data_IF_554096922023
#
_entry.id   IF_554096922023
#
_cell.length_a   1.000
_cell.length_b   1.000
_cell.length_c   1.000
_cell.angle_alpha   90.00
_cell.angle_beta   90.00
_cell.angle_gamma   90.00
#
_symmetry.space_group_name_H-M   'P 1'
#
loop_
_entity.id
_entity.type
_entity.pdbx_description
1 polymer ?
#
# COMPACT_ATOMS: atom_id res chain seq x y z
N UNK A 1 -3.98 15.39 8.70
CA UNK A 1 -3.67 14.63 9.80
C UNK A 1 -2.64 14.42 9.64
N UNK A 2 -1.45 13.67 8.41
CA UNK A 2 -0.36 13.57 8.97
C UNK A 2 0.49 14.88 8.91
N UNK A 3 0.57 16.04 8.46
CA UNK A 3 1.09 17.07 8.49
C UNK A 3 1.35 18.01 10.11
N UNK A 4 0.42 17.11 10.95
CA UNK A 4 -0.10 17.49 12.37
C UNK A 4 1.33 16.66 12.87
N UNK A 5 1.14 15.05 13.00
CA UNK A 5 1.84 14.13 13.11
C UNK A 5 3.59 14.23 12.58
N UNK A 6 3.92 15.01 11.34
CA UNK A 6 5.56 14.95 11.19
C UNK A 6 5.35 16.22 12.13
N UNK A 7 4.92 17.10 12.03
CA UNK A 7 5.33 18.61 12.98
C UNK A 7 5.33 18.24 14.26
N UNK A 8 4.46 16.79 15.22
CA UNK A 8 4.46 16.61 16.05
C UNK A 8 6.13 15.56 16.43
N UNK A 9 6.17 14.56 15.67
CA UNK A 9 7.56 14.56 15.73
C UNK A 9 8.84 15.19 15.66
N UNK A 10 8.74 16.26 14.95
CA UNK A 10 9.68 16.93 14.47
C UNK A 10 9.99 17.53 15.80
N UNK A 11 9.08 18.71 16.12
CA UNK A 11 8.88 18.79 17.41
C UNK A 11 9.50 17.95 18.77
N UNK A 12 9.07 16.67 18.75
CA UNK A 12 9.41 16.13 19.85
C UNK A 12 10.89 15.97 20.53
N UNK A 13 11.58 16.13 21.35
CA UNK A 13 12.92 15.93 21.66
C UNK A 13 13.04 14.49 21.83
N UNK A 14 14.64 14.06 20.45
CA UNK A 14 15.42 12.54 20.94
C UNK A 14 15.24 12.24 21.54
N UNK A 15 15.49 12.28 22.81
CA UNK A 15 15.14 12.30 24.55
C UNK A 15 13.71 11.14 24.72
N UNK A 16 12.61 11.72 24.00
CA UNK A 16 11.64 11.50 24.27
C UNK A 16 10.65 10.38 23.42
N UNK A 17 11.36 8.83 23.89
CA UNK A 17 11.40 8.10 22.86
C UNK A 17 9.76 7.30 23.02
N UNK A 18 9.50 7.12 24.20
CA UNK A 18 8.20 7.05 24.26
C UNK A 18 7.23 8.10 23.38
N UNK A 19 7.21 9.09 23.74
CA UNK A 19 6.30 9.99 23.13
C UNK A 19 6.39 10.27 21.37
N UNK A 20 7.20 9.68 20.95
CA UNK A 20 7.85 9.35 19.37
C UNK A 20 7.15 8.13 18.69
N UNK A 21 7.41 7.12 20.23
CA UNK A 21 6.69 5.59 19.89
C UNK A 21 5.21 6.10 19.63
N UNK A 22 4.43 6.68 20.27
CA UNK A 22 3.17 6.88 20.29
C UNK A 22 2.51 7.86 19.26
N UNK A 23 3.47 8.60 18.47
CA UNK A 23 3.44 9.40 17.53
C UNK A 23 3.29 8.74 16.19
N UNK A 24 4.47 7.70 15.85
CA UNK A 24 4.88 6.79 14.65
C UNK A 24 3.69 5.54 14.89
N UNK A 25 2.93 4.98 16.07
CA UNK A 25 1.98 4.14 15.86
C UNK A 25 1.04 4.85 15.09
N UNK A 26 0.62 5.96 15.05
CA UNK A 26 -0.42 6.63 14.17
C UNK A 26 -0.01 7.23 12.42
N UNK A 27 1.96 7.34 12.91
CA UNK A 27 1.88 8.06 11.44
C UNK A 27 2.04 7.13 10.32
N UNK A 28 2.62 5.69 11.02
CA UNK A 28 2.71 4.71 10.15
C UNK A 28 1.64 3.99 9.39
N UNK A 29 0.47 4.09 9.80
CA UNK A 29 -0.46 3.47 9.09
C UNK A 29 -0.43 4.47 8.25
N UNK A 30 -0.60 6.04 8.41
CA UNK A 30 -0.95 7.09 7.04
C UNK A 30 -0.22 7.04 6.29
N UNK A 31 1.30 6.55 6.15
CA UNK A 31 2.34 7.14 5.58
C UNK A 31 2.16 5.55 4.32
N UNK A 32 1.43 4.78 5.37
CA UNK A 32 1.47 3.31 4.15
C UNK A 32 0.09 3.18 3.32
N UNK A 33 -0.86 4.20 4.07
CA UNK A 33 -1.89 4.73 2.73
C UNK A 33 -1.37 5.11 1.44
N UNK A 34 -0.53 6.37 1.65
CA UNK A 34 0.14 6.86 0.64
C UNK A 34 0.94 6.07 -0.15
N UNK A 35 1.34 4.82 0.01
CA UNK A 35 2.49 4.61 -0.17
C UNK A 35 3.91 4.57 0.10
N UNK A 36 4.03 5.38 0.80
CA UNK A 36 5.03 5.40 1.83
C UNK A 36 5.94 4.37 2.94
N UNK A 37 6.62 3.83 2.72
CA UNK A 37 7.12 3.18 3.59
C UNK A 37 8.64 3.55 4.81
N UNK A 38 8.37 3.81 5.92
CA UNK A 38 9.53 3.90 7.15
C UNK A 38 10.53 3.10 6.71
N UNK A 39 11.77 4.12 7.05
CA UNK A 39 13.08 3.66 6.97
C UNK A 39 13.61 2.12 7.63
N UNK A 40 14.05 1.28 7.28
CA UNK A 40 14.58 0.05 8.27
C UNK A 40 14.65 0.76 9.69
N UNK A 41 15.88 1.81 9.19
CA UNK A 41 16.72 2.60 10.22
C UNK A 41 15.53 3.03 11.40
N UNK A 42 14.83 4.13 11.32
CA UNK A 42 13.84 4.33 11.81
C UNK A 42 12.98 3.41 12.66
N UNK A 43 12.29 2.49 11.90
CA UNK A 43 11.50 1.60 12.51
C UNK A 43 12.46 0.57 13.31
N UNK A 44 13.66 0.31 13.10
CA UNK A 44 14.52 -0.62 14.54
C UNK A 44 14.50 -0.28 15.74
N UNK A 45 14.45 1.23 15.46
CA UNK A 45 14.40 2.04 17.34
C UNK A 45 13.23 1.43 17.75
N UNK A 46 12.27 1.26 17.39
CA UNK A 46 10.87 0.54 18.04
C UNK A 46 10.59 -0.49 17.95
N UNK A 47 11.22 -1.89 18.66
CA UNK A 47 10.65 -3.15 18.32
C UNK A 47 9.61 -3.44 18.27
N UNK A 48 8.64 -2.71 19.41
CA UNK A 48 7.08 -2.83 19.12
C UNK A 48 6.25 -2.44 17.60
N UNK A 49 6.93 -1.31 17.39
CA UNK A 49 6.31 -1.18 16.29
C UNK A 49 6.62 -1.82 15.19
N UNK A 50 7.89 -1.54 14.98
CA UNK A 50 8.85 -3.18 13.79
C UNK A 50 7.86 -4.68 13.83
N UNK A 51 7.77 -5.29 14.86
CA UNK A 51 7.09 -6.20 15.24
C UNK A 51 5.81 -6.43 14.39
N UNK A 52 5.19 -5.05 14.74
CA UNK A 52 3.76 -4.99 14.05
C UNK A 52 3.64 -4.32 12.64
N UNK A 53 4.45 -3.78 12.49
CA UNK A 53 4.13 -3.07 11.05
C UNK A 53 5.19 -3.98 9.81
N UNK A 54 5.95 -4.33 10.36
CA UNK A 54 7.07 -5.07 8.95
C UNK A 54 6.14 -5.63 8.71
N UNK A 55 5.41 -6.98 8.84
CA UNK A 55 5.11 -7.65 7.93
C UNK A 55 4.01 -6.68 6.87
N UNK A 56 3.15 -5.75 7.14
CA UNK A 56 2.65 -5.04 6.32
C UNK A 56 3.75 -4.23 4.89
N UNK A 57 4.68 -3.54 5.37
CA UNK A 57 6.03 -3.20 4.67
C UNK A 57 6.17 -4.15 3.79
N UNK A 58 6.31 -5.52 4.45
CA UNK A 58 7.22 -6.98 3.19
C UNK A 58 6.11 -6.84 2.37
N UNK A 59 4.55 -6.94 3.13
CA UNK A 59 3.36 -7.28 1.64
C UNK A 59 3.56 -6.17 0.89
N UNK A 60 3.38 -5.02 0.97
CA UNK A 60 3.32 -3.80 0.21
C UNK A 60 4.52 -4.08 -0.35
N UNK A 61 5.72 -3.86 -0.30
CA UNK A 61 7.03 -3.88 -1.12
C UNK A 61 7.12 -4.81 -1.85
N UNK A 62 6.33 -6.26 -1.59
CA UNK A 62 6.26 -7.94 -2.39
C UNK A 62 5.12 -7.49 -3.36
N UNK A 63 4.01 -6.59 -2.87
CA UNK A 63 3.14 -6.81 -4.29
C UNK A 63 2.08 -7.82 -3.74
N UNK A 64 2.23 -8.40 -2.32
CA UNK A 64 1.72 -9.65 -1.79
C UNK A 64 0.15 -9.29 -0.94
N UNK A 65 -1.04 -9.23 -1.57
CA UNK A 65 -2.31 -8.66 -1.05
C UNK A 65 -2.65 -10.06 -0.30
N UNK A 66 -2.37 -11.33 -0.12
CA UNK A 66 -2.65 -12.32 0.52
C UNK A 66 -1.73 -12.37 1.84
N UNK A 67 -0.69 -11.83 1.66
CA UNK A 67 0.30 -11.72 2.73
C UNK A 67 0.06 -10.87 3.67
N UNK A 68 -0.60 -9.31 3.36
CA UNK A 68 -0.78 -8.35 3.60
C UNK A 68 -2.81 -8.80 4.74
N UNK A 69 -2.93 -9.69 3.50
CA UNK A 69 -4.40 -9.89 4.55
C UNK A 69 -4.04 -11.19 5.65
N UNK A 70 -3.03 -11.85 5.83
CA UNK A 70 -2.77 -12.75 6.58
C UNK A 70 -2.56 -12.18 7.86
N UNK A 71 -1.55 -10.42 7.73
CA UNK A 71 -0.87 -10.06 8.63
C UNK A 71 -2.17 -9.25 9.37
N UNK A 72 -3.26 -9.09 8.32
CA UNK A 72 -3.88 -8.02 9.24
C UNK A 72 -4.93 -9.11 10.12
N UNK A 73 -5.39 -10.61 9.71
CA UNK A 73 -6.05 -11.59 10.16
C UNK A 73 -5.03 -11.42 11.66
N UNK A 74 -3.79 -11.98 11.46
CA UNK A 74 -2.68 -12.03 12.36
C UNK A 74 -2.69 -10.98 13.80
N UNK A 75 -2.82 -9.93 13.52
CA UNK A 75 -2.77 -8.50 14.30
C UNK A 75 -3.84 -7.76 14.24
N UNK A 76 -5.16 -8.38 14.34
CA UNK A 76 -6.51 -7.52 14.39
C UNK A 76 -6.58 -7.09 15.43
N UNK A 77 -6.78 -7.97 16.76
CA UNK A 77 -6.83 -7.71 18.14
C UNK A 77 -5.81 -5.87 18.55
N UNK A 78 -4.78 -6.45 17.87
CA UNK A 78 -3.56 -5.49 18.50
C UNK A 78 -3.86 -3.78 17.64
N UNK A 79 -4.08 -4.34 16.71
CA UNK A 79 -4.45 -2.88 15.76
C UNK A 79 -5.69 -2.41 16.16
N UNK A 80 -6.91 -3.17 16.54
CA UNK A 80 -8.34 -2.64 16.89
C UNK A 80 -7.73 -1.60 18.41
N UNK A 81 -7.16 -2.51 19.26
CA UNK A 81 -7.05 -2.32 20.63
C UNK A 81 -5.74 -1.00 20.54
N UNK A 82 -4.98 -0.32 19.32
CA UNK A 82 -4.96 1.04 19.01
C UNK A 82 -5.42 1.64 18.20
N UNK A 83 -6.44 1.76 17.97
CA UNK A 83 -8.01 2.13 16.93
C UNK A 83 -6.60 1.94 15.49
N UNK A 84 -6.01 1.35 15.13
CA UNK A 84 -5.01 1.76 13.59
C UNK A 84 -5.75 0.70 12.83
N UNK A 85 -6.74 -0.07 13.13
CA UNK A 85 -7.06 -1.55 11.57
C UNK A 85 -7.91 -0.87 10.80
N UNK A 86 -8.62 0.06 10.82
CA UNK A 86 -9.29 0.75 9.58
C UNK A 86 -7.76 1.54 8.60
N UNK A 87 -7.10 2.17 8.94
CA UNK A 87 -6.14 2.81 8.77
C UNK A 87 -4.91 1.84 8.15
N UNK A 88 -4.70 0.84 8.34
CA UNK A 88 -3.66 -0.40 8.10
C UNK A 88 -4.55 -0.96 6.84
N UNK A 89 -5.97 -1.28 7.40
CA UNK A 89 -6.55 -1.81 6.12
C UNK A 89 -6.45 -1.24 4.95
N UNK A 90 -6.95 0.23 4.92
CA UNK A 90 -6.75 1.22 3.63
C UNK A 90 -5.63 1.20 2.98
N UNK A 91 -4.43 1.04 4.08
CA UNK A 91 -3.05 0.60 2.81
C UNK A 91 -3.11 -0.70 2.28
N UNK A 92 -3.97 -1.73 2.24
CA UNK A 92 -4.15 -2.71 1.31
C UNK A 92 -3.95 -2.56 -0.23
N UNK A 93 -4.51 -1.56 -0.12
CA UNK A 93 -4.66 -0.75 -1.94
C UNK A 93 -3.62 -0.64 -2.06
N UNK A 94 -2.46 -0.57 -1.73
CA UNK A 94 -1.18 0.00 -2.18
C UNK A 94 -0.42 -1.37 -2.61
N UNK A 95 -0.38 -2.14 -1.72
CA UNK A 95 -0.06 -3.78 -2.28
C UNK A 95 -0.39 -4.02 -3.19
N UNK A 96 -1.86 -3.91 -3.39
CA UNK A 96 -2.61 -4.11 -4.81
C UNK A 96 -1.77 -3.41 -5.62
N UNK A 97 -1.52 -2.35 -5.93
CA UNK A 97 -1.31 -1.56 -6.36
C UNK A 97 0.42 -1.95 -7.44
N UNK A 98 0.99 -1.99 -5.95
CA UNK A 98 2.70 -2.51 -6.31
C UNK A 98 2.05 -3.96 -7.24
N UNK A 99 1.61 -4.73 -7.08
CA UNK A 99 1.06 -6.00 -7.50
C UNK A 99 1.19 -5.94 -9.53
N UNK A 100 -0.01 -4.97 -9.64
CA UNK A 100 -0.26 -4.23 -10.63
C UNK A 100 1.05 -3.61 -11.48
N UNK A 101 1.81 -2.99 -10.40
CA UNK A 101 2.95 -2.32 -11.30
C UNK A 101 3.52 -3.20 -11.59
N UNK A 102 3.81 -4.28 -11.40
CA UNK A 102 4.69 -5.79 -11.29
C UNK A 102 4.34 -6.33 -12.49
N UNK A 103 3.39 -6.44 -12.52
CA UNK A 103 2.50 -6.86 -13.66
C UNK A 103 2.69 -5.79 -15.54
N UNK A 104 2.37 -4.61 -15.06
CA UNK A 104 2.64 -4.09 -16.41
C UNK A 104 4.20 -3.57 -16.30
N UNK A 105 5.34 -3.76 -15.61
CA UNK A 105 6.61 -3.64 -15.54
C UNK A 105 7.01 -5.28 -16.56
N UNK A 106 6.51 -6.51 -16.25
CA UNK A 106 6.86 -7.40 -16.58
C UNK A 106 6.19 -7.65 -18.25
N UNK A 107 5.09 -6.89 -18.53
CA UNK A 107 4.80 -6.53 -20.20
C UNK A 107 5.00 -5.95 -20.95
N UNK A 108 6.73 -5.52 -20.51
CA UNK A 108 7.14 -4.57 -21.37
C UNK A 108 6.72 -3.16 -21.46
N UNK A 109 6.06 -2.58 -20.56
CA UNK A 109 5.35 -0.83 -20.79
C UNK A 109 4.53 -1.14 -21.68
N UNK A 110 3.57 -2.25 -22.25
CA UNK A 110 2.22 -1.83 -23.39
C UNK A 110 1.59 -1.15 -22.60
N UNK A 111 0.86 -0.48 -23.13
CA UNK A 111 0.02 1.11 -23.26
C UNK A 111 -1.47 -0.29 -22.68
N UNK A 112 -1.02 -1.18 -23.37
CA UNK A 112 -2.86 -1.88 -23.56
C UNK A 112 -2.34 -3.42 -22.95
N UNK A 113 -2.72 -3.93 -21.79
CA UNK A 113 -2.57 -5.08 -21.25
C UNK A 113 -4.19 -5.39 -20.64
N UNK A 114 -3.80 -6.83 -21.11
CA UNK A 114 -5.45 -7.75 -21.01
C UNK A 114 -5.88 -7.72 -19.37
N UNK A 115 -6.99 -7.93 -19.41
CA UNK A 115 -7.66 -7.80 -17.39
C UNK A 115 -7.35 -9.12 -17.18
N UNK A 116 -7.29 -10.38 -18.07
CA UNK A 116 -6.80 -11.40 -17.64
C UNK A 116 -5.00 -11.89 -17.13
N UNK A 117 -4.36 -10.85 -17.19
CA UNK A 117 -2.54 -11.11 -16.95
C UNK A 117 -2.82 -10.53 -15.46
N UNK A 118 -3.98 -9.81 -14.95
CA UNK A 118 -3.90 -9.01 -13.39
C UNK A 118 -4.64 -9.94 -12.65
N UNK A 119 -5.41 -10.78 -13.29
CA UNK A 119 -6.20 -11.79 -12.47
C UNK A 119 -5.80 -13.07 -12.62
N UNK A 120 -4.47 -13.55 -13.18
CA UNK A 120 -3.21 -14.23 -13.16
C UNK A 120 -2.32 -13.96 -11.83
N UNK A 121 -2.32 -12.66 -12.00
CA UNK A 121 -1.29 -11.92 -10.75
C UNK A 121 -1.60 -12.31 -9.52
N UNK A 122 -3.04 -12.14 -9.51
CA UNK A 122 -3.81 -11.98 -7.99
C UNK A 122 -3.86 -13.88 -7.54
N UNK A 123 -4.26 -14.54 -8.91
CA UNK A 123 -4.16 -15.67 -7.98
C UNK A 123 -2.67 -16.46 -8.04
N UNK A 124 -1.86 -16.02 -8.90
CA UNK A 124 -0.44 -16.60 -8.05
C UNK A 124 -0.15 -15.84 -6.87
N UNK A 125 -0.45 -14.69 -6.56
CA UNK A 125 -0.21 -14.05 -5.13
C UNK A 125 -1.59 -14.96 -3.67
N UNK A 126 -2.41 -15.89 -4.51
CA UNK A 126 -3.35 -16.90 -3.03
C UNK A 126 -4.92 -16.00 -3.98
N UNK A 127 -4.82 -15.31 -4.03
CA UNK A 127 -6.37 -14.17 -4.35
C UNK A 127 -7.00 -14.92 -5.28
N UNK A 128 -7.78 -15.91 -5.75
CA UNK A 128 -8.28 -15.81 -6.86
C UNK A 128 -10.02 -15.43 -6.99
N UNK A 129 -10.07 -14.81 -7.58
CA UNK A 129 -11.13 -13.55 -7.69
C UNK A 129 -11.91 -13.59 -9.43
N UNK A 130 -12.83 -13.37 -9.24
CA UNK A 130 -13.71 -12.87 -10.40
C UNK A 130 -13.25 -12.08 -11.23
N UNK A 131 -13.13 -12.15 -12.75
CA UNK A 131 -13.10 -10.80 -13.30
C UNK A 131 -13.74 -9.91 -13.49
N UNK A 132 -15.01 -9.41 -12.95
CA UNK A 132 -15.72 -8.14 -12.46
C UNK A 132 -14.91 -7.91 -11.55
N UNK A 133 -14.08 -8.48 -10.33
CA UNK A 133 -13.71 -8.29 -9.20
C UNK A 133 -12.64 -7.20 -9.56
N UNK A 134 -11.53 -7.67 -10.54
CA UNK A 134 -10.48 -7.13 -11.07
C UNK A 134 -11.15 -6.15 -11.75
N UNK A 135 -12.29 -5.68 -12.73
CA UNK A 135 -12.22 -4.90 -13.30
C UNK A 135 -12.82 -3.62 -11.86
N UNK A 136 -13.47 -4.00 -10.92
CA UNK A 136 -13.37 -2.86 -9.60
C UNK A 136 -12.14 -2.47 -9.22
N UNK A 137 -11.40 -3.43 -8.81
CA UNK A 137 -9.96 -2.68 -8.36
C UNK A 137 -9.17 -1.93 -9.56
N UNK A 138 -9.49 -1.94 -10.55
CA UNK A 138 -8.82 -1.60 -11.51
C UNK A 138 -9.58 0.21 -11.07
N UNK A 139 -10.63 0.01 -11.59
CA UNK A 139 -12.03 1.46 -11.84
C UNK A 139 -11.34 2.21 -10.69
N UNK A 140 -11.22 1.79 -9.22
CA UNK A 140 -11.23 2.03 -8.49
C UNK A 140 -10.12 2.89 -8.07
N UNK A 141 -8.78 2.21 -8.56
CA UNK A 141 -7.77 2.40 -8.63
C UNK A 141 -7.24 4.02 -9.51
N UNK A 142 -8.13 4.04 -10.35
CA UNK A 142 -8.15 5.02 -11.72
C UNK A 142 -8.79 6.01 -10.90
N UNK A 143 -10.28 6.08 -10.18
CA UNK A 143 -10.77 7.32 -9.80
C UNK A 143 -10.10 7.51 -8.64
N UNK A 144 -8.97 6.64 -7.72
CA UNK A 144 -8.21 7.44 -6.34
C UNK A 144 -6.60 7.91 -7.05
N UNK A 145 -6.73 7.74 -8.78
CA UNK A 145 -5.16 8.43 -9.49
C UNK A 145 -3.72 7.90 -8.89
N UNK A 146 -3.98 6.31 -8.29
CA UNK A 146 -3.12 5.29 -8.19
C UNK A 146 -3.19 4.65 -9.21
N UNK A 147 -3.86 4.67 -10.79
CA UNK A 147 -3.27 4.26 -11.89
C UNK A 147 -3.43 5.57 -12.77
N UNK A 148 -2.69 5.02 -14.18
CA UNK A 148 -3.31 6.34 -15.08
C UNK A 148 -3.98 5.20 -16.43
N UNK A 149 -5.19 5.98 -16.59
CA UNK A 149 -5.51 5.23 -17.98
C UNK A 149 -6.86 4.89 -17.79
N UNK A 150 -7.75 4.04 -18.43
CA UNK A 150 -9.09 3.98 -18.58
C UNK A 150 -9.46 2.00 -19.32
N UNK A 151 -10.25 2.11 -18.53
CA UNK A 151 -10.86 0.15 -18.65
C UNK A 151 -11.84 0.43 -20.25
N UNK A 152 -11.41 -0.51 -20.97
CA UNK A 152 -12.37 -1.07 -22.55
C UNK A 152 -12.99 -1.90 -21.30
N UNK A 153 -14.32 -2.31 -21.07
CA UNK A 153 -14.84 -3.01 -20.17
C UNK A 153 -15.12 -4.60 -21.85
N UNK A 154 -15.69 -4.03 -22.60
CA UNK A 154 -16.21 -4.97 -23.72
C UNK A 154 -15.05 -5.71 -24.14
N UNK A 155 -14.01 -5.33 -24.38
CA UNK A 155 -12.61 -6.21 -24.84
C UNK A 155 -11.45 -6.46 -23.66
N UNK A 156 -11.99 -6.05 -22.46
CA UNK A 156 -11.24 -6.73 -21.11
C UNK A 156 -9.94 -6.35 -21.32
N UNK A 157 -9.63 -5.09 -21.35
CA UNK A 157 -8.18 -4.34 -21.29
C UNK A 157 -8.19 -3.67 -20.44
N UNK A 158 -7.16 -3.20 -19.92
CA UNK A 158 -6.46 -1.69 -19.28
C UNK A 158 -5.87 -1.35 -20.41
N UNK A 159 -6.55 0.47 -20.66
CA UNK A 159 -5.31 0.63 -21.32
C UNK A 159 -4.57 2.13 -20.63
N UNK A 160 -3.56 1.83 -20.47
CA UNK A 160 -2.38 2.54 -19.59
C UNK A 160 -2.06 3.94 -20.35
N UNK A 161 -1.75 5.30 -19.37
CA UNK A 161 -1.05 6.73 -19.82
C UNK A 161 0.34 6.26 -20.10
N UNK A 162 0.99 6.44 -21.24
CA UNK A 162 2.06 6.08 -22.29
C UNK A 162 2.83 7.10 -20.97
N UNK A 163 2.94 8.27 -20.39
CA UNK A 163 3.16 8.94 -19.60
C UNK A 163 3.22 9.07 -18.41
N UNK A 164 3.82 8.04 -17.06
CA UNK A 164 3.49 7.92 -15.79
C UNK A 164 2.07 7.35 -15.59
N UNK A 165 1.83 5.92 -16.39
CA UNK A 165 0.91 5.16 -15.34
C UNK A 165 0.98 4.30 -13.92
N UNK A 166 1.93 4.64 -13.64
CA UNK A 166 1.71 4.42 -12.25
C UNK A 166 2.71 5.45 -11.33
N UNK A 167 1.53 6.79 -11.05
CA UNK A 167 2.24 7.68 -10.47
C UNK A 167 3.64 7.34 -9.10
N UNK A 168 4.16 8.28 -8.85
CA UNK A 168 5.12 7.83 -7.91
C UNK A 168 4.38 7.90 -6.91
N UNK A 169 4.58 7.49 -5.36
CA UNK A 169 4.18 8.01 -4.07
C UNK A 169 4.86 8.93 -4.07
N UNK A 170 4.47 10.01 -2.84
CA UNK A 170 4.65 10.87 -2.35
C UNK A 170 6.34 10.63 -1.45
N UNK A 171 7.19 11.76 -1.39
CA UNK A 171 7.78 11.64 -0.30
C UNK A 171 7.66 11.49 0.99
N UNK A 172 8.14 10.58 2.08
CA UNK A 172 7.89 10.77 3.70
C UNK A 172 8.15 12.27 3.43
N UNK A 173 7.38 12.98 4.60
CA UNK A 173 8.16 14.35 4.85
C UNK A 173 9.08 14.80 5.84
N UNK A 174 10.06 13.68 5.24
CA UNK A 174 11.67 13.73 6.34
C UNK A 174 12.75 14.03 5.54
N UNK A 175 12.56 14.31 4.26
CA UNK A 175 13.49 14.59 3.46
C UNK A 175 13.66 15.78 3.35
#
# INVERSE_FOLDING_TARGET
AEEKFVTAFRMCPKSSLKNKELILRYLIPVWLTRGVLPSPEVLSRYPKLESLYKPFIDAIRDGNVKKFDDALAKFELKLVAQNTFLTVELAREIAMRVLFKKVYLINIRESKVPLSKFQQALKYVGRDVEMAEVMWYMASMIQKGLIRGYLSYSKEFLVLSEKNAFPVFGAPAFT
#
